data_IF_645466176699
#
_entry.id   IF_645466176699
#
_cell.length_a   1.000
_cell.length_b   1.000
_cell.length_c   1.000
_cell.angle_alpha   90.00
_cell.angle_beta   90.00
_cell.angle_gamma   90.00
#
_symmetry.space_group_name_H-M   'P 1'
#
loop_
_entity.id
_entity.type
_entity.pdbx_description
1 polymer ?
#
# COMPACT_ATOMS: atom_id res chain seq x y z
N UNK A 1 6.51 4.71 -26.70
CA UNK A 1 5.38 3.84 -26.13
C UNK A 1 6.36 3.10 -25.14
N UNK A 2 5.04 3.42 -23.91
CA UNK A 2 5.98 2.94 -22.36
C UNK A 2 5.97 2.83 -21.46
N UNK A 3 5.13 4.69 -21.04
CA UNK A 3 5.24 5.14 -19.88
C UNK A 3 3.56 5.34 -19.30
N UNK A 4 2.14 5.06 -20.67
CA UNK A 4 1.12 5.45 -20.38
C UNK A 4 -0.09 4.15 -20.03
N UNK A 5 0.69 3.29 -21.57
CA UNK A 5 -0.04 1.47 -20.80
C UNK A 5 0.56 0.94 -19.55
N UNK A 6 1.51 1.50 -18.67
CA UNK A 6 1.83 0.74 -17.69
C UNK A 6 1.00 1.51 -16.25
N UNK A 7 1.07 3.11 -16.70
CA UNK A 7 0.24 4.12 -16.25
C UNK A 7 -1.42 3.50 -15.70
N UNK A 8 -2.47 2.74 -17.16
CA UNK A 8 -3.39 2.44 -17.31
C UNK A 8 -3.81 1.19 -17.22
N UNK A 9 -2.42 0.37 -17.32
CA UNK A 9 -3.05 -1.36 -16.33
C UNK A 9 -2.31 -1.36 -14.94
N UNK A 10 -1.61 -0.02 -14.38
CA UNK A 10 -1.85 -0.09 -12.84
C UNK A 10 -3.24 0.71 -12.41
N UNK A 11 -3.25 1.53 -13.10
CA UNK A 11 -4.83 2.10 -12.62
C UNK A 11 -5.89 1.14 -12.48
N UNK A 12 -5.71 0.01 -13.94
CA UNK A 12 -6.85 -0.86 -14.45
C UNK A 12 -6.98 -1.91 -13.01
N UNK A 13 -5.30 -2.16 -12.86
CA UNK A 13 -5.00 -2.85 -11.75
C UNK A 13 -5.35 -2.61 -10.30
N UNK A 14 -5.18 -0.94 -9.94
CA UNK A 14 -5.94 -0.37 -8.53
C UNK A 14 -7.12 -0.77 -8.27
N UNK A 15 -7.97 -0.39 -9.45
CA UNK A 15 -9.21 -0.61 -10.03
C UNK A 15 -10.04 -1.66 -10.06
N UNK A 16 -9.51 -2.49 -10.50
CA UNK A 16 -10.45 -4.03 -10.70
C UNK A 16 -9.89 -5.34 -10.62
N UNK A 17 -8.67 -5.36 -10.08
CA UNK A 17 -7.88 -6.79 -9.57
C UNK A 17 -7.76 -6.26 -7.96
N UNK A 18 -9.38 -6.47 -7.16
CA UNK A 18 -9.38 -6.62 -5.93
C UNK A 18 -8.49 -7.92 -5.42
N UNK A 19 -8.00 -8.12 -4.65
CA UNK A 19 -7.04 -8.89 -4.08
C UNK A 19 -6.23 -10.05 -4.29
N UNK A 20 -5.68 -9.87 -5.26
CA UNK A 20 -4.42 -10.07 -5.53
C UNK A 20 -2.75 -9.45 -5.27
N UNK A 21 -1.41 -10.23 -5.07
CA UNK A 21 -0.47 -10.32 -4.90
C UNK A 21 0.27 -9.10 -5.28
N UNK A 22 0.32 -8.25 -6.91
CA UNK A 22 0.36 -6.98 -6.97
C UNK A 22 0.25 -5.90 -6.39
N UNK A 23 -1.28 -5.79 -5.81
CA UNK A 23 -1.19 -4.44 -5.28
C UNK A 23 -0.67 -4.60 -3.91
N UNK A 24 0.11 -5.20 -2.97
CA UNK A 24 0.52 -5.42 -2.04
C UNK A 24 1.97 -4.78 -2.21
N UNK A 25 2.57 -5.33 -3.38
CA UNK A 25 3.81 -4.83 -3.78
C UNK A 25 3.58 -2.81 -4.01
N UNK A 26 2.84 -2.72 -4.78
CA UNK A 26 2.96 -1.32 -5.37
C UNK A 26 2.58 -0.74 -3.90
N UNK A 27 1.86 -0.95 -3.05
CA UNK A 27 1.15 -0.23 -1.78
C UNK A 27 2.88 -0.39 -0.84
N UNK A 28 3.73 -1.51 -0.48
CA UNK A 28 4.75 -1.17 -0.56
C UNK A 28 5.72 -0.36 -0.99
N UNK A 29 5.91 -0.43 -2.12
CA UNK A 29 6.44 0.40 -3.10
C UNK A 29 6.07 2.34 -2.47
N UNK A 30 4.81 2.62 -2.67
CA UNK A 30 4.13 3.66 -2.52
C UNK A 30 4.86 4.23 -0.96
N UNK A 31 4.36 3.29 -0.17
CA UNK A 31 5.16 3.61 1.38
C UNK A 31 6.66 3.99 1.97
N UNK A 32 7.05 3.04 0.78
CA UNK A 32 9.14 3.51 1.21
C UNK A 32 9.08 4.66 0.51
N UNK A 33 8.75 4.87 -0.93
CA UNK A 33 8.91 6.57 -1.25
C UNK A 33 8.51 7.17 -0.37
N UNK A 34 7.39 7.13 0.46
CA UNK A 34 6.65 8.00 1.51
C UNK A 34 8.06 7.94 2.49
N UNK A 35 8.21 7.11 3.35
CA UNK A 35 9.21 7.16 4.08
C UNK A 35 10.64 7.70 3.66
N UNK A 36 11.39 7.29 2.72
CA UNK A 36 12.57 8.16 2.02
C UNK A 36 11.89 9.53 2.04
N UNK A 37 11.38 10.33 1.70
CA UNK A 37 10.99 11.19 1.61
C UNK A 37 10.20 12.19 3.17
N UNK A 38 9.82 11.45 3.71
CA UNK A 38 9.72 12.17 5.39
C UNK A 38 11.10 11.93 6.18
N UNK A 39 12.19 10.84 5.75
CA UNK A 39 13.59 10.97 6.32
C UNK A 39 14.19 12.12 5.58
N UNK A 40 14.44 12.06 3.77
CA UNK A 40 14.80 13.17 3.75
C UNK A 40 14.79 14.75 3.55
N UNK A 41 13.31 14.55 4.58
CA UNK A 41 12.76 16.05 5.08
C UNK A 41 13.44 16.28 6.46
N UNK A 42 13.11 15.21 7.39
CA UNK A 42 13.76 15.11 8.70
C UNK A 42 14.91 15.87 8.39
N UNK A 43 16.16 15.01 8.03
CA UNK A 43 17.62 15.59 7.87
C UNK A 43 17.69 16.91 7.37
N UNK A 44 16.87 17.45 6.62
CA UNK A 44 16.75 19.09 6.07
C UNK A 44 16.59 19.72 7.47
N UNK A 45 15.18 19.37 7.70
CA UNK A 45 14.64 20.25 8.56
C UNK A 45 14.61 20.40 10.10
N UNK A 46 16.18 19.79 10.43
CA UNK A 46 16.75 19.75 11.60
C UNK A 46 16.12 19.19 13.01
N UNK A 47 15.41 18.58 12.62
CA UNK A 47 14.30 17.94 14.36
C UNK A 47 13.01 19.30 14.60
N UNK A 48 12.69 19.56 13.24
CA UNK A 48 11.21 20.16 13.74
C UNK A 48 10.01 18.99 14.08
N UNK A 49 9.44 19.02 15.26
CA UNK A 49 8.82 18.20 15.57
C UNK A 49 7.20 17.78 14.48
N UNK A 50 6.80 18.93 13.68
CA UNK A 50 5.83 18.51 12.66
C UNK A 50 6.14 17.32 11.91
N UNK A 51 7.85 16.92 11.51
CA UNK A 51 8.43 16.06 10.61
C UNK A 51 8.02 14.62 11.80
N UNK A 52 8.04 14.61 12.58
CA UNK A 52 8.07 13.29 13.64
C UNK A 52 6.55 13.06 13.84
N UNK A 53 5.47 14.00 13.40
CA UNK A 53 4.15 14.25 13.74
C UNK A 53 4.22 13.21 12.07
N UNK A 54 4.70 13.87 10.80
CA UNK A 54 3.96 12.96 9.51
C UNK A 54 4.55 11.94 9.52
N UNK A 55 5.75 11.22 10.32
CA UNK A 55 6.48 10.06 10.13
C UNK A 55 5.47 9.21 10.83
N UNK A 56 4.99 9.58 12.28
CA UNK A 56 4.00 9.09 12.87
C UNK A 56 2.84 8.56 11.98
N UNK A 57 1.94 9.40 11.54
CA UNK A 57 0.90 9.20 10.66
C UNK A 57 1.25 8.14 9.72
N UNK A 58 2.71 8.31 8.86
CA UNK A 58 3.04 7.33 7.72
C UNK A 58 3.11 5.98 8.12
N UNK A 59 3.39 5.84 9.83
CA UNK A 59 3.48 4.26 10.08
C UNK A 59 2.31 4.04 10.60
N UNK A 60 1.05 4.97 10.99
CA UNK A 60 -0.01 4.48 11.55
C UNK A 60 -0.84 3.71 10.29
N UNK A 61 -0.67 4.81 8.97
CA UNK A 61 -1.36 4.34 7.74
C UNK A 61 -0.33 3.20 6.91
N UNK A 62 0.69 2.61 7.24
CA UNK A 62 1.13 1.42 6.41
C UNK A 62 0.87 0.41 7.64
N UNK A 63 0.43 0.62 8.60
CA UNK A 63 0.28 -0.86 9.98
C UNK A 63 -1.77 -1.11 9.24
N UNK A 64 -2.32 0.25 9.40
CA UNK A 64 -4.05 0.28 8.87
C UNK A 64 -3.85 -0.53 7.72
N UNK A 65 -2.91 0.12 6.76
CA UNK A 65 -2.91 -0.75 5.33
C UNK A 65 -2.78 -2.76 5.38
N UNK A 66 -1.71 -2.87 6.33
CA UNK A 66 -1.08 -4.19 6.42
C UNK A 66 -2.26 -4.94 7.07
N UNK A 67 -2.93 -4.37 7.74
CA UNK A 67 -4.41 -5.06 8.08
C UNK A 67 -5.15 -5.03 7.51
N UNK A 68 -5.68 -3.90 6.50
CA UNK A 68 -6.55 -4.12 5.46
C UNK A 68 -6.16 -5.14 4.11
N UNK A 69 -5.38 -5.27 4.34
CA UNK A 69 -5.24 -6.38 2.76
C UNK A 69 -4.74 -7.84 3.60
N UNK A 70 -4.45 -8.05 4.76
CA UNK A 70 -4.31 -9.47 5.54
C UNK A 70 -5.75 -9.96 5.65
N UNK A 71 -6.71 -8.61 6.26
CA UNK A 71 -8.43 -9.42 6.14
C UNK A 71 -8.71 -9.73 5.10
N UNK A 72 -8.58 -8.91 3.83
CA UNK A 72 -9.07 -9.14 2.69
C UNK A 72 -8.81 -10.40 2.01
N UNK A 73 -7.70 -10.52 2.39
CA UNK A 73 -6.95 -12.50 1.95
C UNK A 73 -7.96 -13.40 2.57
N UNK A 74 -7.94 -13.13 3.98
CA UNK A 74 -8.99 -13.85 4.93
C UNK A 74 -10.55 -13.76 4.15
N UNK A 75 -10.53 -13.27 4.31
CA UNK A 75 -12.09 -13.30 3.01
C UNK A 75 -12.41 -13.83 1.54
N UNK A 76 -11.23 -13.72 1.29
CA UNK A 76 -11.01 -14.29 -0.27
C UNK A 76 -10.72 -15.67 -0.63
N UNK A 77 -9.81 -16.11 0.85
CA UNK A 77 -9.48 -17.33 1.12
C UNK A 77 -10.91 -18.19 1.75
N UNK A 78 -11.85 -17.70 2.07
CA UNK A 78 -12.73 -18.37 3.36
C UNK A 78 -14.17 -18.33 2.02
N UNK A 79 -14.13 -17.24 0.94
CA UNK A 79 -14.71 -17.90 -0.54
C UNK A 79 -14.74 -18.79 -1.48
N UNK A 80 -13.63 -19.06 -1.22
CA UNK A 80 -13.02 -20.40 -2.27
C UNK A 80 -13.29 -21.34 -1.66
N UNK A 81 -13.63 -22.16 -0.05
CA UNK A 81 -13.95 -22.56 0.36
C UNK A 81 -15.23 -23.09 0.53
N UNK A 82 -15.78 -22.11 0.40
CA UNK A 82 -17.59 -22.33 0.43
C UNK A 82 -18.04 -23.08 -1.15
N UNK A 83 -17.18 -22.28 -1.77
CA UNK A 83 -17.26 -23.14 -3.86
C UNK A 83 -17.19 -24.35 -3.69
N UNK A 84 -16.04 -24.88 -2.83
CA UNK A 84 -15.36 -26.05 -3.09
C UNK A 84 -16.23 -27.52 -2.06
N UNK A 85 -17.37 -26.68 -1.56
CA UNK A 85 -18.32 -27.90 -0.76
C UNK A 85 -19.20 -28.05 -1.05
N UNK A 86 -19.77 -27.47 -2.21
CA UNK A 86 -20.52 -27.83 -3.45
C UNK A 86 -20.22 -29.01 -4.60
#
# INVERSE_FOLDING_TARGET
MGVASTLEGVWESVFHEGVNTPTHRVMNLAFYGLFITLIGLLLVSGGNGHVMALLLLSVCLFVSVNWFIAELQREAALRDKEDKKE
#
